data_IF_868849878895
#
_entry.id   IF_868849878895
#
_cell.length_a   1.000
_cell.length_b   1.000
_cell.length_c   1.000
_cell.angle_alpha   90.00
_cell.angle_beta   90.00
_cell.angle_gamma   90.00
#
_symmetry.space_group_name_H-M   'P 1'
#
loop_
_entity.id
_entity.type
_entity.pdbx_description
1 polymer ?
#
# COMPACT_ATOMS: atom_id res chain seq x y z
N UNK A 1 -17.33 -0.60 -8.71
CA UNK A 1 -15.64 -0.81 -8.66
C UNK A 1 -15.64 -2.46 -8.02
N UNK A 2 -14.79 -3.01 -9.15
CA UNK A 2 -14.88 -4.74 -8.99
C UNK A 2 -13.36 -4.75 -8.11
N UNK A 3 -14.15 -5.36 -6.74
CA UNK A 3 -13.34 -5.64 -6.03
C UNK A 3 -11.84 -6.54 -6.04
N UNK A 4 -12.13 -7.05 -6.83
CA UNK A 4 -10.72 -8.10 -7.56
C UNK A 4 -9.90 -7.50 -8.06
N UNK A 5 -9.84 -6.10 -8.90
CA UNK A 5 -9.03 -5.18 -9.15
C UNK A 5 -8.14 -4.22 -8.81
N UNK A 6 -8.19 -4.03 -6.99
CA UNK A 6 -7.09 -4.03 -6.25
C UNK A 6 -5.99 -4.62 -5.85
N UNK A 7 -4.94 -4.43 -6.05
CA UNK A 7 -3.70 -5.21 -5.99
C UNK A 7 -3.04 -4.30 -4.42
N UNK A 8 -2.47 -5.04 -3.89
CA UNK A 8 -0.91 -4.67 -2.75
C UNK A 8 0.19 -5.08 -3.47
N UNK A 9 1.47 -3.91 -3.36
CA UNK A 9 2.70 -4.71 -3.96
C UNK A 9 2.89 -4.27 -2.15
N UNK A 10 3.47 -5.38 -1.94
CA UNK A 10 4.67 -5.22 -0.62
C UNK A 10 6.26 -5.47 -1.20
N UNK A 11 7.28 -5.15 -0.37
CA UNK A 11 8.77 -5.35 -0.45
C UNK A 11 9.35 -6.09 0.04
N UNK A 12 9.59 -7.35 -0.04
CA UNK A 12 10.34 -8.71 1.01
C UNK A 12 11.73 -8.20 1.63
N UNK A 13 12.10 -8.94 2.35
CA UNK A 13 13.24 -8.31 3.35
C UNK A 13 14.37 -8.09 2.45
N UNK A 14 14.62 -9.01 1.12
CA UNK A 14 15.93 -8.93 0.64
C UNK A 14 15.56 -7.34 -0.67
N UNK A 15 14.89 -6.88 -0.80
CA UNK A 15 14.69 -5.85 -1.20
C UNK A 15 13.39 -6.09 -2.61
N UNK A 16 13.08 -7.32 -2.80
CA UNK A 16 12.28 -8.20 -4.01
C UNK A 16 11.01 -7.30 -3.86
N UNK A 17 9.77 -7.12 -4.84
CA UNK A 17 8.41 -7.15 -5.23
C UNK A 17 7.79 -7.95 -4.98
N UNK A 18 6.49 -8.34 -4.52
CA UNK A 18 5.43 -8.87 -4.38
C UNK A 18 4.14 -8.61 -4.66
N UNK A 19 3.34 -9.03 -5.66
CA UNK A 19 2.22 -8.87 -6.27
C UNK A 19 1.45 -9.71 -5.51
N UNK A 20 0.11 -8.45 -4.82
CA UNK A 20 -0.77 -9.95 -4.42
C UNK A 20 -2.31 -9.14 -4.30
N UNK A 21 -3.04 -9.81 -5.12
CA UNK A 21 -4.42 -9.48 -5.70
C UNK A 21 -5.69 -10.29 -4.61
N UNK A 22 -6.42 -10.17 -4.20
CA UNK A 22 -7.98 -11.57 -3.93
C UNK A 22 -8.06 -11.59 -5.24
N UNK A 23 -8.85 -13.22 -4.90
CA UNK A 23 -8.84 -14.24 -6.20
C UNK A 23 -10.30 -14.69 -5.64
N UNK A 24 -11.11 -14.80 -7.18
CA UNK A 24 -12.32 -15.50 -7.27
C UNK A 24 -12.95 -16.21 -7.09
N UNK A 25 -12.06 -17.27 -6.55
CA UNK A 25 -12.20 -18.69 -6.13
C UNK A 25 -11.71 -18.81 -4.74
N UNK A 26 -11.87 -17.83 -4.12
CA UNK A 26 -11.08 -17.48 -2.50
C UNK A 26 -9.34 -17.10 -2.50
N UNK A 27 -9.64 -16.44 -1.05
CA UNK A 27 -7.98 -16.36 -1.08
C UNK A 27 -7.53 -15.41 -1.63
N UNK A 28 -6.05 -15.59 -2.30
CA UNK A 28 -5.38 -14.82 -2.69
C UNK A 28 -4.78 -14.90 -4.49
N UNK A 29 -4.23 -14.51 -4.77
CA UNK A 29 -2.69 -14.75 -5.98
C UNK A 29 -2.00 -13.94 -5.93
N UNK A 30 -0.73 -14.49 -6.08
CA UNK A 30 0.48 -13.29 -6.26
C UNK A 30 1.62 -13.68 -6.89
N UNK A 31 2.53 -12.88 -7.02
CA UNK A 31 3.39 -13.17 -8.21
C UNK A 31 4.77 -12.09 -7.32
N UNK A 32 5.99 -12.46 -7.73
CA UNK A 32 7.34 -12.40 -6.74
C UNK A 32 8.18 -12.20 -7.51
N UNK A 33 8.97 -11.35 -7.64
CA UNK A 33 10.53 -10.92 -8.46
C UNK A 33 11.77 -12.29 -8.28
N UNK A 34 12.00 -12.95 -9.06
CA UNK A 34 12.90 -14.05 -8.95
C UNK A 34 14.27 -13.33 -9.22
N UNK A 35 15.05 -14.15 -8.86
CA UNK A 35 16.53 -14.45 -8.82
C UNK A 35 17.15 -14.98 -9.52
N UNK A 36 18.54 -14.65 -10.25
CA UNK A 36 19.46 -15.80 -10.37
C UNK A 36 19.88 -17.22 -9.65
N UNK A 37 19.48 -16.33 -8.24
CA UNK A 37 19.81 -17.71 -7.28
C UNK A 37 18.60 -18.29 -6.56
N UNK A 38 17.55 -17.92 -7.10
CA UNK A 38 16.24 -18.24 -6.23
C UNK A 38 15.80 -19.58 -7.35
N UNK A 39 16.35 -20.89 -6.79
CA UNK A 39 15.77 -22.28 -6.72
C UNK A 39 16.76 -22.67 -6.49
N UNK A 40 17.03 -23.63 -4.89
CA UNK A 40 17.95 -24.07 -3.81
C UNK A 40 19.09 -23.25 -3.71
N UNK A 41 19.57 -23.29 -2.26
CA UNK A 41 20.87 -22.96 -1.31
C UNK A 41 21.10 -21.54 -1.33
N UNK A 42 19.90 -21.03 -0.11
CA UNK A 42 20.35 -20.02 0.64
C UNK A 42 20.83 -20.56 1.92
N UNK A 43 21.68 -21.43 2.19
CA UNK A 43 22.40 -21.95 3.08
C UNK A 43 24.12 -22.30 2.79
N UNK A 44 25.09 -20.92 2.20
CA UNK A 44 26.46 -21.31 1.81
C UNK A 44 27.20 -20.04 1.85
N UNK A 45 26.59 -18.49 1.69
CA UNK A 45 27.27 -17.80 2.24
C UNK A 45 27.54 -17.04 3.61
N UNK A 46 27.22 -17.48 4.46
CA UNK A 46 28.45 -16.98 5.61
C UNK A 46 29.70 -17.15 6.31
N UNK A 47 30.22 -16.94 5.34
CA UNK A 47 31.44 -17.41 5.46
C UNK A 47 32.41 -16.44 4.43
N UNK A 48 32.56 -14.93 4.54
CA UNK A 48 33.78 -13.93 4.07
C UNK A 48 33.49 -12.68 4.44
N UNK A 49 33.81 -11.93 5.71
CA UNK A 49 33.32 -10.37 5.74
C UNK A 49 33.63 -9.69 4.73
N UNK A 50 33.18 -8.47 4.40
CA UNK A 50 33.53 -7.32 3.79
C UNK A 50 33.37 -6.56 2.17
N UNK A 51 31.88 -7.37 2.01
CA UNK A 51 31.87 -6.85 0.89
C UNK A 51 30.32 -6.05 0.71
N UNK A 52 30.18 -5.36 -0.14
CA UNK A 52 28.91 -4.46 -0.50
C UNK A 52 27.72 -5.76 -0.76
N UNK A 53 26.59 -5.18 -0.24
CA UNK A 53 25.36 -6.27 -0.53
C UNK A 53 25.40 -6.66 -2.27
N UNK A 54 25.31 -7.42 -2.49
CA UNK A 54 25.25 -8.22 -3.71
C UNK A 54 24.01 -8.20 -3.88
N UNK A 55 23.21 -7.14 -4.16
CA UNK A 55 21.53 -7.22 -4.16
C UNK A 55 21.72 -8.77 -5.53
N UNK A 56 20.70 -10.01 -5.44
CA UNK A 56 21.07 -11.01 -6.52
C UNK A 56 19.90 -10.25 -7.50
N UNK A 57 20.81 -10.45 -8.97
CA UNK A 57 20.02 -10.17 -10.06
C UNK A 57 18.74 -10.26 -10.60
N UNK A 58 17.86 -9.27 -10.66
CA UNK A 58 16.47 -9.84 -10.39
C UNK A 58 16.37 -10.78 -11.94
N UNK A 59 15.63 -11.42 -12.18
CA UNK A 59 15.92 -12.34 -13.82
C UNK A 59 14.02 -12.49 -14.16
N UNK A 60 13.29 -11.84 -13.46
CA UNK A 60 12.03 -11.44 -13.57
C UNK A 60 10.79 -11.96 -12.88
N UNK A 61 10.11 -11.88 -13.26
CA UNK A 61 8.75 -12.29 -12.56
C UNK A 61 8.23 -13.56 -12.52
N UNK A 62 8.28 -14.27 -11.32
CA UNK A 62 7.45 -15.69 -11.06
C UNK A 62 5.76 -15.85 -11.78
N UNK A 63 5.46 -17.12 -12.45
CA UNK A 63 3.73 -17.26 -12.53
C UNK A 63 2.93 -16.85 -11.20
N UNK A 64 1.93 -16.67 -11.93
CA UNK A 64 1.14 -16.40 -10.81
C UNK A 64 0.76 -17.96 -9.96
N UNK A 65 1.11 -17.60 -8.61
CA UNK A 65 0.57 -18.78 -7.70
C UNK A 65 -0.75 -18.31 -7.23
N UNK A 66 -1.46 -19.34 -6.79
CA UNK A 66 -2.69 -19.40 -6.10
C UNK A 66 -2.41 -19.44 -4.55
N UNK A 67 -2.92 -18.97 -3.87
CA UNK A 67 -3.10 -19.22 -1.95
C UNK A 67 -4.33 -19.80 -1.85
N UNK A 68 -4.89 -20.66 -2.17
CA UNK A 68 -6.15 -20.89 -1.53
C UNK A 68 -7.28 -20.71 -0.52
N UNK A 69 -8.03 -19.97 -0.08
CA UNK A 69 -7.98 -19.79 1.24
C UNK A 69 -9.88 -19.54 1.31
N UNK A 70 -10.37 -18.76 2.27
CA UNK A 70 -11.88 -18.09 2.54
C UNK A 70 -12.30 -17.46 1.41
N UNK A 71 -13.57 -18.26 0.99
CA UNK A 71 -14.24 -17.33 -0.19
C UNK A 71 -14.42 -16.45 -0.49
N UNK A 72 -14.54 -16.15 -1.93
CA UNK A 72 -14.28 -14.78 -2.43
C UNK A 72 -13.46 -13.29 -1.81
N UNK A 73 -12.40 -13.09 -1.49
CA UNK A 73 -11.64 -11.81 -0.89
C UNK A 73 -12.61 -10.60 -1.37
N UNK A 74 -13.09 -9.94 -0.77
CA UNK A 74 -13.17 -8.24 -1.33
C UNK A 74 -12.37 -7.31 -1.11
N UNK A 75 -11.86 -7.23 -0.10
CA UNK A 75 -10.50 -6.30 0.13
C UNK A 75 -9.10 -7.03 0.96
N UNK A 76 -8.06 -6.61 0.67
CA UNK A 76 -6.59 -7.55 1.00
C UNK A 76 -5.58 -6.24 1.51
N UNK A 77 -4.98 -6.65 2.55
CA UNK A 77 -3.66 -5.50 3.00
C UNK A 77 -2.68 -6.91 3.32
N UNK A 78 -1.47 -6.30 3.03
CA UNK A 78 -0.39 -7.04 3.64
C UNK A 78 0.60 -6.27 4.22
N UNK A 79 1.37 -6.87 5.04
CA UNK A 79 2.68 -6.09 5.28
C UNK A 79 3.96 -7.09 6.00
N UNK A 80 5.06 -6.78 5.98
CA UNK A 80 6.20 -7.41 6.11
C UNK A 80 6.50 -7.66 7.68
N UNK A 81 6.21 -8.64 8.66
CA UNK A 81 7.21 -9.02 9.80
C UNK A 81 8.41 -8.42 9.78
N UNK A 82 9.04 -8.55 11.25
CA UNK A 82 10.17 -8.28 11.43
C UNK A 82 11.15 -9.13 11.32
N UNK A 83 10.89 -10.17 11.03
CA UNK A 83 11.43 -11.65 10.49
C UNK A 83 11.66 -11.66 9.11
N UNK A 84 10.68 -11.13 8.53
CA UNK A 84 11.08 -10.68 7.00
C UNK A 84 9.31 -11.35 6.29
N UNK A 85 8.88 -11.99 7.13
CA UNK A 85 7.76 -12.93 6.49
C UNK A 85 6.56 -11.86 5.94
N UNK A 86 6.39 -12.30 4.67
CA UNK A 86 4.71 -11.49 4.60
C UNK A 86 3.50 -12.10 5.03
N UNK A 87 2.72 -11.09 5.60
CA UNK A 87 1.72 -11.47 6.31
C UNK A 87 0.30 -10.74 5.78
N UNK A 88 -0.95 -11.49 5.15
CA UNK A 88 -1.46 -10.87 4.38
C UNK A 88 -2.78 -11.38 5.32
N UNK A 89 -3.59 -10.06 5.24
CA UNK A 89 -5.29 -9.84 5.78
C UNK A 89 -6.02 -9.91 4.77
N UNK A 90 -7.37 -10.67 4.52
CA UNK A 90 -8.17 -10.75 3.77
C UNK A 90 -9.46 -10.88 4.13
N UNK A 91 -10.47 -10.27 3.85
CA UNK A 91 -11.83 -9.99 4.33
C UNK A 91 -12.46 -10.61 2.98
N UNK A 92 -13.14 -11.80 3.71
CA UNK A 92 -14.41 -12.55 2.83
C UNK A 92 -15.73 -11.51 2.87
N UNK A 93 -16.32 -11.71 1.53
CA UNK A 93 -17.69 -11.09 0.92
C UNK A 93 -18.71 -11.20 2.40
N UNK A 94 -18.54 -12.58 3.19
CA UNK A 94 -19.30 -12.82 4.65
C UNK A 94 -19.14 -11.55 5.53
N UNK A 95 -17.57 -10.55 5.31
CA UNK A 95 -17.36 -9.79 6.78
C UNK A 95 -16.52 -10.72 7.14
N UNK A 96 -15.88 -11.69 7.47
CA UNK A 96 -15.04 -12.11 8.20
C UNK A 96 -13.95 -12.13 7.56
N UNK A 97 -12.71 -11.42 8.61
CA UNK A 97 -11.66 -11.24 8.15
C UNK A 97 -10.62 -12.42 8.73
N UNK A 98 -9.78 -12.74 7.55
CA UNK A 98 -8.94 -13.76 7.92
C UNK A 98 -7.46 -13.24 7.50
N UNK A 99 -6.41 -13.88 7.48
CA UNK A 99 -5.26 -13.81 7.51
C UNK A 99 -4.27 -15.25 7.60
N UNK A 100 -2.97 -15.23 6.87
CA UNK A 100 -2.27 -16.25 6.98
C UNK A 100 -0.58 -15.67 6.59
N UNK A 101 0.23 -16.19 6.62
CA UNK A 101 1.69 -15.30 6.63
C UNK A 101 2.83 -16.53 6.01
N UNK A 102 3.61 -16.36 5.07
CA UNK A 102 4.79 -17.11 4.37
C UNK A 102 5.15 -17.94 5.75
N UNK A 103 5.67 -19.24 5.58
CA UNK A 103 6.36 -19.99 7.15
C UNK A 103 7.77 -19.52 7.05
N UNK A 104 8.46 -18.90 6.64
CA UNK A 104 9.41 -18.79 6.19
C UNK A 104 9.86 -17.75 5.08
N UNK A 105 10.24 -15.99 5.77
CA UNK A 105 10.55 -15.29 4.36
C UNK A 105 10.80 -15.60 3.12
N UNK A 106 9.92 -15.28 2.12
CA UNK A 106 9.86 -15.99 1.06
C UNK A 106 9.71 -17.23 0.33
N UNK A 107 8.85 -17.85 1.11
CA UNK A 107 8.27 -19.14 1.51
C UNK A 107 7.05 -19.33 0.87
N UNK A 108 6.13 -20.60 0.70
CA UNK A 108 4.87 -20.58 0.72
C UNK A 108 4.23 -20.05 1.95
N UNK A 109 3.04 -19.87 1.68
CA UNK A 109 2.07 -19.39 2.70
C UNK A 109 1.94 -20.56 3.42
N UNK A 110 1.85 -20.40 4.97
CA UNK A 110 0.75 -20.79 5.73
C UNK A 110 -0.68 -21.35 5.80
N UNK A 111 -1.49 -21.85 6.69
CA UNK A 111 -3.10 -22.11 6.78
C UNK A 111 -3.63 -20.57 7.07
N UNK A 112 -4.95 -20.67 6.62
CA UNK A 112 -5.77 -19.28 7.00
C UNK A 112 -5.95 -19.75 8.52
N UNK A 113 -6.21 -18.03 9.14
CA UNK A 113 -7.06 -18.20 10.76
C UNK A 113 -7.92 -17.19 10.50
N UNK A 114 -9.40 -17.02 11.50
CA UNK A 114 -9.62 -16.48 11.26
C UNK A 114 -9.93 -15.12 12.18
N UNK A 115 -9.95 -13.94 12.10
CA UNK A 115 -10.29 -12.61 13.26
C UNK A 115 -11.25 -12.73 13.26
N UNK A 116 -12.73 -13.00 13.03
CA UNK A 116 -13.90 -12.91 13.24
C UNK A 116 -14.42 -11.76 12.22
N UNK A 117 -15.58 -11.44 12.75
CA UNK A 117 -16.28 -10.33 11.60
C UNK A 117 -17.86 -10.41 12.19
N UNK A 118 -18.85 -9.91 11.83
CA UNK A 118 -18.49 -9.21 10.45
C UNK A 118 -17.98 -7.77 10.35
N UNK A 119 -17.20 -7.27 9.33
CA UNK A 119 -16.56 -6.28 9.61
C UNK A 119 -17.11 -5.24 7.69
N UNK A 120 -17.46 -4.26 7.79
CA UNK A 120 -17.73 -3.70 6.87
C UNK A 120 -17.36 -3.06 6.13
N UNK A 121 -15.66 -3.01 6.44
CA UNK A 121 -14.59 -2.07 5.11
C UNK A 121 -13.07 -2.58 5.11
N UNK A 122 -12.24 -2.36 4.51
CA UNK A 122 -11.21 -2.60 4.73
C UNK A 122 -10.23 -2.58 5.35
N UNK A 123 -9.33 -3.87 5.87
CA UNK A 123 -7.99 -3.25 6.52
C UNK A 123 -6.93 -2.88 6.65
N UNK A 124 -6.21 -1.76 6.87
CA UNK A 124 -5.27 -1.31 7.00
C UNK A 124 -4.08 -2.14 8.59
N UNK A 125 -2.85 -2.47 7.96
CA UNK A 125 -1.61 -2.85 8.68
C UNK A 125 -0.43 -2.05 8.61
N UNK A 126 0.35 -1.84 9.59
CA UNK A 126 1.12 -1.40 9.49
C UNK A 126 2.12 -2.33 10.25
N UNK A 127 4.03 -1.90 10.44
CA UNK A 127 4.57 -2.30 11.78
C UNK A 127 4.71 -1.18 12.21
N UNK A 128 4.61 -1.66 13.37
CA UNK A 128 5.51 -0.50 14.97
C UNK A 128 6.62 -0.64 14.80
N UNK A 129 7.08 0.92 15.31
CA UNK A 129 8.97 1.52 15.22
C UNK A 129 9.35 -0.37 15.69
N UNK A 130 8.82 -0.90 16.71
CA UNK A 130 9.24 -2.05 17.88
C UNK A 130 9.50 -3.37 16.51
N UNK A 131 8.57 -3.13 15.92
CA UNK A 131 8.52 -4.54 14.80
C UNK A 131 7.42 -5.02 14.96
N UNK A 132 6.14 -4.94 16.08
CA UNK A 132 4.74 -5.42 15.77
C UNK A 132 4.15 -5.08 14.84
N UNK A 133 3.62 -5.95 14.22
CA UNK A 133 1.95 -5.33 13.47
C UNK A 133 1.08 -5.25 14.08
N UNK A 134 0.57 -4.15 13.66
CA UNK A 134 -1.12 -3.84 13.97
C UNK A 134 -1.52 -3.44 12.57
N UNK A 135 -2.89 -3.76 13.52
CA UNK A 135 -4.40 -3.88 12.43
C UNK A 135 -5.12 -3.06 12.62
N UNK A 136 -5.77 -2.15 11.63
CA UNK A 136 -7.23 -1.18 11.87
C UNK A 136 -8.38 -2.08 11.04
N UNK A 137 -9.67 -1.67 12.24
CA UNK A 137 -10.56 -2.19 10.87
C UNK A 137 -12.02 -1.04 11.63
N UNK A 138 -12.73 -0.73 10.42
CA UNK A 138 -13.85 -0.06 11.26
C UNK A 138 -15.01 -0.93 11.20
N UNK A 139 -15.49 -0.90 12.19
CA UNK A 139 -16.85 -1.94 12.98
C UNK A 139 -17.83 -1.72 12.53
N UNK A 140 -18.74 -2.33 12.18
CA UNK A 140 -20.62 -2.01 12.00
C UNK A 140 -20.61 -0.87 13.13
N UNK A 141 -21.06 -0.64 14.16
CA UNK A 141 -21.12 0.01 14.89
C UNK A 141 -20.11 1.36 15.02
N UNK A 142 -19.98 1.55 13.77
CA UNK A 142 -18.81 2.61 12.88
C UNK A 142 -17.86 3.15 14.24
N UNK A 143 -17.37 2.33 14.85
CA UNK A 143 -16.31 2.66 15.93
C UNK A 143 -14.96 2.33 15.25
N UNK A 144 -13.54 2.45 15.27
CA UNK A 144 -12.42 2.32 14.62
C UNK A 144 -11.89 1.08 15.76
N UNK A 145 -11.62 -0.39 15.32
CA UNK A 145 -11.04 -1.14 15.99
C UNK A 145 -9.35 -1.01 15.60
N UNK A 146 -8.48 -2.07 16.44
CA UNK A 146 -7.13 -2.19 16.54
C UNK A 146 -6.83 -3.49 16.98
N UNK A 147 -5.70 -4.57 16.34
CA UNK A 147 -5.19 -5.71 16.59
C UNK A 147 -4.07 -5.64 16.29
N UNK A 148 -3.52 -6.41 17.78
CA UNK A 148 -1.69 -5.99 17.52
C UNK A 148 -1.17 -7.33 17.75
N UNK A 149 0.12 -7.56 16.94
CA UNK A 149 1.12 -8.75 17.70
C UNK A 149 1.68 -8.02 19.16
N UNK A 150 1.72 -9.17 20.09
CA UNK A 150 1.65 -9.01 21.40
C UNK A 150 3.45 -8.85 21.80
N UNK A 151 4.37 -9.41 21.10
CA UNK A 151 5.45 -8.91 20.71
C UNK A 151 5.56 -9.57 18.99
N UNK A 152 7.29 -8.81 18.61
CA UNK A 152 7.46 -8.91 16.96
C UNK A 152 7.28 -10.17 16.58
N UNK A 153 6.43 -10.42 15.48
CA UNK A 153 6.09 -12.18 14.87
C UNK A 153 5.18 -12.94 15.82
N UNK A 154 4.79 -12.42 16.85
CA UNK A 154 3.74 -12.88 17.55
C UNK A 154 2.25 -13.52 17.62
N UNK A 155 1.41 -14.30 17.93
CA UNK A 155 0.11 -13.84 17.55
C UNK A 155 -0.48 -12.68 18.03
N UNK A 156 -1.53 -12.06 16.92
CA UNK A 156 -2.51 -10.99 17.22
C UNK A 156 -3.06 -11.04 19.10
N UNK A 157 -2.96 -10.03 19.72
CA UNK A 157 -3.82 -10.20 21.28
C UNK A 157 -5.11 -9.34 21.62
N UNK A 158 -6.12 -9.48 20.19
CA UNK A 158 -7.48 -9.02 20.18
C UNK A 158 -7.75 -7.79 19.98
N UNK A 159 -8.93 -8.14 19.18
CA UNK A 159 -9.35 -6.61 18.47
C UNK A 159 -9.91 -5.68 20.26
N UNK A 160 -9.27 -4.39 19.79
CA UNK A 160 -9.65 -3.54 20.82
C UNK A 160 -10.62 -2.51 20.10
N UNK A 161 -11.88 -1.34 20.69
CA UNK A 161 -12.14 -0.64 20.58
C UNK A 161 -11.15 0.66 20.64
N UNK A 162 -11.33 1.41 19.31
CA UNK A 162 -10.52 2.76 19.87
C UNK A 162 -11.27 4.29 19.79
N UNK A 163 -11.71 3.62 18.78
CA UNK A 163 -12.44 5.67 18.40
C UNK A 163 -13.63 5.86 18.07
N UNK A 164 -14.93 6.79 17.84
CA UNK A 164 -16.05 6.92 17.17
C UNK A 164 -16.97 7.57 17.27
N UNK A 165 -17.92 7.63 16.82
CA UNK A 165 -18.64 6.85 15.41
C UNK A 165 -17.77 7.73 14.41
N UNK A 166 -17.30 6.85 13.51
CA UNK A 166 -16.98 7.31 11.84
C UNK A 166 -17.96 7.58 10.94
N UNK A 167 -17.72 8.16 9.92
CA UNK A 167 -18.39 7.83 8.62
C UNK A 167 -18.79 6.94 8.38
N UNK A 168 -19.75 5.76 7.60
CA UNK A 168 -20.16 4.78 7.41
C UNK A 168 -19.34 4.24 5.67
N UNK A 169 -18.58 3.43 5.77
CA UNK A 169 -17.67 2.85 4.63
C UNK A 169 -16.40 3.64 4.30
N UNK A 170 -15.98 4.43 6.01
CA UNK A 170 -14.64 5.19 6.19
C UNK A 170 -13.75 4.12 6.60
N UNK A 171 -12.93 3.94 5.81
CA UNK A 171 -12.01 2.61 6.11
C UNK A 171 -10.59 3.26 6.07
N UNK A 172 -9.89 2.83 7.82
CA UNK A 172 -8.97 3.20 8.13
C UNK A 172 -8.09 3.51 6.85
N UNK A 173 -6.71 4.58 7.51
CA UNK A 173 -5.74 4.76 6.62
C UNK A 173 -4.67 4.82 7.58
N UNK A 174 -3.45 4.16 7.92
CA UNK A 174 -2.27 3.70 8.57
C UNK A 174 -1.28 4.14 7.82
N UNK A 175 -0.28 4.78 8.76
CA UNK A 175 1.41 4.65 8.29
C UNK A 175 2.45 5.02 9.21
N UNK A 176 3.58 4.68 8.86
CA UNK A 176 5.02 5.06 10.09
C UNK A 176 5.56 5.98 9.64
N UNK A 177 5.73 6.96 10.68
CA UNK A 177 6.18 8.57 10.16
C UNK A 177 7.54 8.53 10.22
N UNK A 178 8.41 9.74 10.29
CA UNK A 178 9.73 9.47 10.32
C UNK A 178 9.84 8.84 11.60
N UNK A 179 9.73 9.42 12.81
CA UNK A 179 10.22 9.32 13.85
C UNK A 179 9.97 7.95 14.33
N UNK A 180 9.11 6.83 13.86
CA UNK A 180 8.77 5.68 14.26
C UNK A 180 6.94 5.33 14.85
N UNK A 181 6.97 6.84 14.90
CA UNK A 181 5.31 6.85 15.44
C UNK A 181 4.15 6.17 14.29
N UNK A 182 3.14 5.61 14.56
CA UNK A 182 1.98 5.39 13.73
C UNK A 182 1.32 6.30 13.25
N UNK A 183 0.82 7.07 12.31
CA UNK A 183 -0.39 7.97 11.64
C UNK A 183 -1.41 7.42 11.31
N UNK A 184 -2.37 7.71 12.03
CA UNK A 184 -3.81 6.85 11.94
C UNK A 184 -5.10 8.48 11.16
N UNK A 185 -5.49 7.82 10.00
CA UNK A 185 -6.66 8.66 9.15
C UNK A 185 -8.23 7.79 9.51
N UNK A 186 -8.66 9.05 9.67
CA UNK A 186 -9.80 8.73 9.85
C UNK A 186 -10.79 9.76 8.99
N UNK A 187 -11.99 9.01 8.33
CA UNK A 187 -13.20 10.03 7.95
C UNK A 187 -14.33 10.04 9.11
N UNK A 188 -14.92 11.37 9.45
CA UNK A 188 -15.69 11.18 10.16
C UNK A 188 -17.38 11.69 9.08
N UNK A 189 -18.17 11.90 10.14
CA UNK A 189 -19.31 11.78 9.56
C UNK A 189 -19.43 13.26 8.85
N UNK A 190 -19.02 14.24 9.01
CA UNK A 190 -18.67 15.69 8.19
C UNK A 190 -17.95 15.64 6.92
N UNK A 191 -17.37 14.29 6.33
CA UNK A 191 -16.72 13.94 5.37
C UNK A 191 -15.56 14.56 5.32
N UNK A 192 -15.02 15.40 6.84
CA UNK A 192 -13.74 15.85 6.95
C UNK A 192 -12.53 14.62 7.10
N UNK A 193 -11.55 14.85 6.91
CA UNK A 193 -10.47 14.03 7.24
C UNK A 193 -9.73 13.94 8.78
N UNK A 194 -9.91 12.94 9.48
CA UNK A 194 -9.35 13.04 11.37
C UNK A 194 -7.99 12.66 10.95
N UNK A 195 -7.08 12.87 11.62
CA UNK A 195 -5.75 12.07 12.10
C UNK A 195 -5.29 12.47 12.86
N UNK A 196 -4.64 11.21 13.87
CA UNK A 196 -4.29 11.40 14.90
C UNK A 196 -2.82 10.46 14.60
N UNK A 197 -1.56 10.70 15.47
CA UNK A 197 -0.66 10.17 16.02
C UNK A 197 -0.25 9.78 16.79
N UNK A 198 0.31 8.41 16.88
CA UNK A 198 1.11 7.78 18.47
C UNK A 198 1.54 9.28 19.06
N UNK A 199 1.57 9.34 20.49
CA UNK A 199 2.18 10.17 21.40
C UNK A 199 3.57 9.73 21.30
N UNK A 200 4.32 8.75 21.61
CA UNK A 200 6.12 8.64 21.04
C UNK A 200 6.08 6.75 20.45
N UNK A 201 6.76 6.63 20.03
CA UNK A 201 6.79 5.20 19.03
C UNK A 201 5.71 3.84 19.98
N UNK A 202 5.14 3.56 18.90
CA UNK A 202 4.77 1.94 20.04
C UNK A 202 3.74 2.57 20.88
N UNK A 203 3.38 3.90 21.74
CA UNK A 203 2.27 4.44 22.28
C UNK A 203 1.03 4.39 21.82
N UNK A 204 -0.11 5.12 23.05
CA UNK A 204 -1.16 5.38 23.05
C UNK A 204 -1.21 6.53 21.75
N UNK A 205 -2.21 6.24 21.06
CA UNK A 205 -2.49 7.90 20.12
C UNK A 205 -3.50 8.89 20.47
N UNK A 206 -2.55 10.23 20.36
CA UNK A 206 -3.24 11.39 20.46
C UNK A 206 -4.18 11.50 20.13
N UNK A 207 -4.88 12.69 20.27
CA UNK A 207 -5.93 13.45 20.07
C UNK A 207 -6.51 13.94 18.49
N UNK A 208 -7.22 13.79 17.92
CA UNK A 208 -7.75 14.23 16.98
C UNK A 208 -7.42 15.29 16.24
N UNK A 209 -7.21 15.69 14.77
CA UNK A 209 -6.75 16.93 14.26
C UNK A 209 -7.69 16.29 13.20
N UNK A 210 -8.32 17.46 12.93
CA UNK A 210 -9.20 18.02 11.76
C UNK A 210 -8.20 18.46 10.57
N UNK A 211 -7.67 17.53 9.49
CA UNK A 211 -7.28 17.74 8.30
C UNK A 211 -8.24 18.99 7.54
N UNK A 212 -9.51 18.39 7.21
CA UNK A 212 -10.71 19.45 6.86
C UNK A 212 -11.08 18.20 5.57
N UNK A 213 -12.34 19.35 4.57
CA UNK A 213 -13.10 18.46 3.86
C UNK A 213 -14.05 19.64 3.35
N UNK A 214 -15.21 18.69 2.68
CA UNK A 214 -16.01 17.73 2.88
C UNK A 214 -15.04 16.72 1.51
N UNK A 215 -14.71 15.52 1.88
CA UNK A 215 -14.07 14.59 0.98
C UNK A 215 -15.60 13.47 0.73
N UNK A 216 -15.39 12.54 -0.80
CA UNK A 216 -15.81 11.55 -0.95
C UNK A 216 -15.42 10.46 0.14
N UNK A 217 -16.37 9.67 0.72
CA UNK A 217 -16.04 8.30 1.63
C UNK A 217 -15.79 7.68 0.76
N UNK A 218 -15.44 7.20 -0.72
CA UNK A 218 -14.88 6.21 -1.37
C UNK A 218 -13.26 6.56 -1.85
N UNK A 219 -13.12 7.90 -1.24
CA UNK A 219 -11.79 8.12 -1.54
C UNK A 219 -10.60 8.06 -0.81
N UNK A 220 -10.14 7.06 -0.67
CA UNK A 220 -9.16 6.80 0.28
C UNK A 220 -7.92 7.89 -0.05
N UNK A 221 -6.99 8.38 1.22
CA UNK A 221 -6.12 9.06 1.24
C UNK A 221 -4.81 7.95 1.53
N UNK A 222 -4.09 8.38 0.02
CA UNK A 222 -2.72 8.04 -0.25
C UNK A 222 -1.28 8.81 0.11
N UNK A 223 -0.20 8.03 1.08
CA UNK A 223 0.75 8.60 1.56
C UNK A 223 1.91 8.55 0.85
N UNK A 224 2.10 9.23 0.85
CA UNK A 224 3.76 9.37 0.00
C UNK A 224 4.95 10.18 1.34
N UNK A 225 6.02 9.34 1.07
CA UNK A 225 7.11 10.43 2.04
C UNK A 225 8.20 11.03 1.40
N UNK A 226 8.30 12.46 1.49
CA UNK A 226 9.37 13.36 1.33
C UNK A 226 10.63 12.69 1.71
N UNK A 227 11.58 12.96 1.33
CA UNK A 227 12.95 13.02 1.21
C UNK A 227 13.50 13.34 2.93
N UNK A 228 12.77 14.78 3.50
CA UNK A 228 13.07 15.45 5.11
C UNK A 228 12.16 14.44 5.88
N UNK A 229 11.57 13.14 5.45
CA UNK A 229 10.64 12.17 6.97
C UNK A 229 9.08 13.31 6.59
N UNK A 230 8.89 14.41 5.84
CA UNK A 230 7.27 14.55 6.01
C UNK A 230 6.28 13.81 5.15
N UNK A 231 5.23 13.48 6.07
CA UNK A 231 4.26 12.77 5.27
C UNK A 231 3.59 13.83 4.12
N UNK A 232 3.27 13.25 2.84
CA UNK A 232 2.16 14.21 2.21
C UNK A 232 1.07 12.90 1.48
N UNK A 233 -0.43 13.59 1.97
CA UNK A 233 -1.02 12.86 1.70
C UNK A 233 -1.99 13.55 0.30
N UNK A 234 -2.52 12.67 -0.35
CA UNK A 234 -2.84 12.53 -1.92
C UNK A 234 -4.76 12.08 -2.01
N UNK A 235 -5.77 13.14 -2.37
CA UNK A 235 -7.05 12.36 -2.39
C UNK A 235 -7.61 12.92 -3.84
N UNK A 236 -8.73 12.25 -4.45
CA UNK A 236 -9.37 12.53 -5.16
C UNK A 236 -10.80 13.79 -4.66
N UNK A 237 -11.01 14.59 -4.75
CA UNK A 237 -12.47 15.76 -4.27
C UNK A 237 -13.42 15.05 -5.40
N UNK A 238 -14.68 15.58 -4.62
CA UNK A 238 -15.80 15.03 -5.30
C UNK A 238 -16.09 15.85 -7.00
N UNK A 239 -15.13 17.13 -6.81
CA UNK A 239 -14.75 17.45 -8.25
C UNK A 239 -13.98 16.80 -9.42
N UNK A 240 -13.23 15.62 -8.56
CA UNK A 240 -12.73 15.18 -9.70
C UNK A 240 -11.24 15.66 -9.77
N UNK A 241 -11.48 16.73 -9.09
CA UNK A 241 -9.48 17.31 -8.72
C UNK A 241 -8.69 16.38 -7.72
N UNK A 242 -7.45 15.98 -8.13
CA UNK A 242 -6.49 15.73 -7.11
C UNK A 242 -6.33 16.61 -6.34
N UNK A 243 -6.53 16.24 -4.94
CA UNK A 243 -5.41 17.23 -3.57
C UNK A 243 -4.23 16.21 -2.90
N UNK A 244 -3.88 17.40 -2.87
CA UNK A 244 -2.83 17.12 -1.53
C UNK A 244 -2.44 18.11 -0.44
N UNK A 245 -2.03 17.44 1.06
CA UNK A 245 -1.54 17.68 1.76
C UNK A 245 -0.07 17.87 2.33
N UNK A 246 0.58 18.42 2.94
CA UNK A 246 1.88 18.11 3.37
C UNK A 246 2.07 18.03 4.85
N UNK A 247 2.84 17.56 5.79
CA UNK A 247 2.98 17.98 7.03
C UNK A 247 3.95 19.35 7.04
N UNK A 248 4.22 20.00 7.80
CA UNK A 248 5.09 21.22 7.92
C UNK A 248 6.49 20.98 8.20
N UNK A 249 6.26 19.97 9.60
CA UNK A 249 7.67 19.16 9.99
C UNK A 249 7.31 18.31 10.23
N UNK A 250 8.37 17.31 9.90
CA UNK A 250 8.47 15.42 10.01
C UNK A 250 8.05 15.02 11.35
N UNK A 251 6.49 14.59 10.97
CA UNK A 251 5.66 13.77 12.21
C UNK A 251 4.99 15.00 12.57
N UNK A 252 5.06 15.94 11.88
CA UNK A 252 4.36 17.24 12.63
C UNK A 252 2.71 17.53 12.11
N UNK A 253 2.08 18.99 12.75
CA UNK A 253 0.94 18.94 12.00
C UNK A 253 0.78 19.45 10.07
N UNK A 254 0.01 18.54 9.44
CA UNK A 254 -0.62 19.27 8.11
C UNK A 254 -0.74 20.33 7.93
N UNK A 255 -0.33 21.00 6.64
CA UNK A 255 -0.70 22.30 6.14
C UNK A 255 -1.94 22.49 5.59
N UNK A 256 -2.42 23.43 4.87
CA UNK A 256 -3.70 23.94 4.32
C UNK A 256 -3.40 22.46 2.84
N UNK A 257 -4.82 22.08 2.49
CA UNK A 257 -4.90 21.42 1.08
C UNK A 257 -4.54 22.46 -0.27
N UNK A 258 -4.02 21.35 -1.06
CA UNK A 258 -3.96 22.52 -2.54
C UNK A 258 -4.10 21.80 -3.57
N UNK A 259 -4.70 21.73 -4.75
CA UNK A 259 -4.79 21.48 -5.77
C UNK A 259 -4.02 20.97 -6.91
N UNK A 260 -3.72 19.72 -7.37
CA UNK A 260 -2.61 19.34 -8.13
C UNK A 260 -3.59 18.97 -9.72
N UNK A 261 -4.75 19.31 -9.85
CA UNK A 261 -5.52 19.58 -11.24
C UNK A 261 -5.95 17.97 -11.36
N UNK A 262 -7.21 18.07 -12.69
CA UNK A 262 -8.44 17.25 -12.86
C UNK A 262 -8.87 17.87 -14.06
N UNK A 263 -9.99 16.87 -14.19
CA UNK A 263 -10.43 15.38 -13.93
C UNK A 263 -9.98 14.22 -14.02
N UNK A 264 -9.97 13.71 -12.59
CA UNK A 264 -9.52 12.21 -12.75
C UNK A 264 -10.50 11.33 -12.26
N UNK A 265 -10.47 10.01 -13.33
CA UNK A 265 -11.90 9.63 -12.51
C UNK A 265 -11.84 8.13 -11.54
N UNK A 266 -10.63 8.20 -11.19
CA UNK A 266 -9.37 7.23 -9.72
C UNK A 266 -8.67 7.76 -8.68
N UNK A 267 -8.94 7.08 -8.11
CA UNK A 267 -7.43 7.30 -6.41
C UNK A 267 -5.94 7.49 -7.16
N UNK A 268 -4.89 8.21 -6.81
CA UNK A 268 -3.68 8.43 -7.01
C UNK A 268 -2.75 7.21 -7.02
N UNK A 269 -1.97 6.62 -7.20
CA UNK A 269 -0.62 5.95 -7.23
C UNK A 269 0.41 6.75 -6.58
N UNK A 270 1.22 6.56 -5.72
CA UNK A 270 2.51 7.37 -5.40
C UNK A 270 3.71 6.49 -4.77
N UNK A 271 4.94 6.97 -5.24
CA UNK A 271 6.25 6.86 -4.86
C UNK A 271 7.37 7.47 -4.46
N UNK A 272 8.17 7.26 -3.48
CA UNK A 272 9.34 8.36 -4.06
C UNK A 272 10.43 7.47 -4.94
N UNK A 273 10.83 8.62 -6.12
CA UNK A 273 12.02 7.87 -7.15
C UNK A 273 13.25 7.95 -5.92
N UNK A 274 14.21 7.49 -6.27
CA UNK A 274 15.68 7.21 -6.12
C UNK A 274 16.51 8.13 -5.37
N UNK A 275 16.11 9.44 -6.09
CA UNK A 275 16.67 10.91 -6.00
C UNK A 275 15.67 11.44 -4.29
N UNK A 276 15.00 11.20 -4.11
CA UNK A 276 13.69 11.45 -3.34
C UNK A 276 13.00 12.12 -3.40
N UNK A 277 12.60 12.29 -5.08
CA UNK A 277 11.04 13.28 -5.48
C UNK A 277 10.12 12.15 -5.42
N UNK A 278 9.08 12.50 -5.29
CA UNK A 278 7.63 12.21 -5.61
C UNK A 278 7.14 12.20 -6.50
N UNK A 279 6.62 10.71 -6.89
CA UNK A 279 5.53 10.76 -8.38
C UNK A 279 4.61 10.04 -8.14
N UNK A 280 3.81 11.09 -8.62
CA UNK A 280 2.22 10.37 -8.79
C UNK A 280 1.75 9.74 -10.10
N UNK A 281 0.81 8.76 -10.11
CA UNK A 281 0.41 8.00 -11.53
C UNK A 281 -1.04 8.03 -11.11
N UNK A 282 -1.88 8.49 -12.34
CA UNK A 282 -3.36 8.54 -12.36
C UNK A 282 -3.68 8.12 -13.89
N UNK A 283 -4.94 7.19 -13.73
CA UNK A 283 -5.58 6.89 -15.14
C UNK A 283 -6.58 8.23 -15.32
N UNK A 284 -6.71 8.76 -16.55
CA UNK A 284 -7.62 10.04 -17.29
C UNK A 284 -8.35 9.17 -17.87
N UNK A 285 -9.50 9.76 -17.97
CA UNK A 285 -10.62 10.01 -18.94
C UNK A 285 -10.93 8.51 -20.23
N UNK A 286 -9.65 8.99 -20.82
CA UNK A 286 -9.26 8.44 -22.05
C UNK A 286 -8.54 7.48 -21.52
N UNK A 287 -8.20 6.51 -20.73
CA UNK A 287 -8.17 5.55 -19.82
C UNK A 287 -6.30 5.22 -20.05
N UNK A 288 -5.79 6.27 -20.47
CA UNK A 288 -4.56 6.44 -20.61
C UNK A 288 -4.01 7.14 -19.17
N UNK A 289 -2.93 6.41 -19.01
CA UNK A 289 -2.03 6.71 -17.48
C UNK A 289 -1.17 7.87 -17.62
N UNK A 290 -1.49 8.51 -16.50
CA UNK A 290 -0.67 9.89 -16.57
C UNK A 290 0.31 9.86 -15.27
N UNK A 291 1.19 10.83 -15.01
CA UNK A 291 2.18 10.90 -14.09
C UNK A 291 2.39 12.54 -13.85
N UNK A 292 2.74 12.57 -12.64
CA UNK A 292 3.36 13.97 -12.09
C UNK A 292 4.66 13.85 -10.75
N UNK A 293 5.95 14.32 -10.89
CA UNK A 293 6.63 14.50 -10.34
C UNK A 293 7.19 15.70 -9.70
N UNK A 294 7.75 15.86 -8.23
CA UNK A 294 7.93 17.18 -7.70
C UNK A 294 9.04 17.20 -8.49
N UNK A 295 9.46 18.75 -8.89
CA UNK A 295 10.53 19.62 -9.73
C UNK A 295 11.84 19.03 -8.64
N UNK A 296 11.89 18.95 -7.41
CA UNK A 296 13.13 18.73 -6.76
C UNK A 296 12.28 17.74 -5.09
N UNK A 297 13.06 17.29 -4.30
CA UNK A 297 12.99 16.51 -3.27
C UNK A 297 11.96 17.13 -2.38
N UNK A 298 10.63 17.20 -1.68
CA UNK A 298 9.63 18.18 -0.97
C UNK A 298 9.10 18.89 -1.89
N UNK A 299 9.42 19.72 -3.19
CA UNK A 299 8.70 20.35 -3.74
C UNK A 299 7.49 20.26 -4.22
N UNK A 300 7.76 21.56 -5.54
CA UNK A 300 6.09 21.69 -6.19
C UNK A 300 5.88 20.70 -7.04
N UNK A 301 4.87 19.84 -7.33
CA UNK A 301 4.63 19.03 -8.51
C UNK A 301 4.52 19.50 -10.09
N UNK A 302 5.65 18.76 -10.96
CA UNK A 302 5.44 19.36 -12.59
C UNK A 302 4.02 19.59 -13.06
N UNK A 303 4.21 19.53 -14.46
CA UNK A 303 2.65 19.46 -15.28
C UNK A 303 2.33 17.98 -15.27
N UNK A 304 1.18 17.40 -15.61
CA UNK A 304 1.33 15.96 -15.94
C UNK A 304 1.30 15.61 -17.18
N UNK A 305 2.05 14.61 -17.69
CA UNK A 305 2.88 13.64 -18.81
C UNK A 305 2.28 12.14 -19.25
N UNK A 306 1.49 12.36 -20.23
CA UNK A 306 0.94 10.99 -20.50
C UNK A 306 2.08 9.84 -20.53
N UNK A 307 1.60 8.64 -20.00
CA UNK A 307 2.84 7.67 -19.72
C UNK A 307 2.56 6.53 -20.83
N UNK A 308 1.09 5.97 -20.80
CA UNK A 308 1.07 4.71 -21.56
C UNK A 308 -0.30 4.50 -21.37
N UNK A 309 -1.40 3.67 -22.24
CA UNK A 309 -2.59 3.05 -22.20
C UNK A 309 -2.87 2.91 -23.81
N UNK A 310 -4.12 2.30 -24.71
CA UNK A 310 -5.08 2.31 -22.95
C UNK A 310 -5.54 1.64 -21.84
N UNK A 311 -5.77 1.38 -20.77
CA UNK A 311 -6.17 0.72 -19.99
C UNK A 311 -7.70 0.13 -19.58
N UNK A 312 -7.83 -0.41 -18.68
CA UNK A 312 -9.13 -0.71 -17.97
C UNK A 312 -9.58 0.49 -17.20
N UNK A 313 -10.69 0.91 -17.55
CA UNK A 313 -11.46 2.06 -17.10
C UNK A 313 -11.31 1.88 -15.36
N UNK A 314 -11.79 1.12 -14.86
CA UNK A 314 -11.70 0.83 -13.08
C UNK A 314 -10.24 0.28 -12.88
N UNK A 315 -9.35 0.57 -13.57
CA UNK A 315 -7.48 -0.02 -13.24
C UNK A 315 -7.38 1.09 -12.13
N UNK A 316 -7.02 0.91 -10.98
CA UNK A 316 -6.09 1.79 -10.45
C UNK A 316 -4.41 1.26 -10.11
N UNK A 317 -3.67 2.18 -10.41
CA UNK A 317 -2.36 1.91 -10.99
C UNK A 317 -2.01 1.40 -9.28
N UNK A 318 -1.17 0.62 -9.53
CA UNK A 318 0.13 0.24 -7.90
C UNK A 318 1.38 0.49 -8.79
N UNK A 319 2.23 1.50 -7.91
CA UNK A 319 3.66 2.03 -7.73
C UNK A 319 4.32 1.35 -6.63
N UNK A 320 5.72 0.89 -6.86
CA UNK A 320 6.83 0.56 -6.01
C UNK A 320 8.12 1.15 -6.58
N UNK A 321 8.90 1.10 -5.76
CA UNK A 321 10.36 1.37 -6.13
C UNK A 321 11.14 -0.01 -5.78
N UNK A 322 11.70 -0.57 -7.06
CA UNK A 322 12.87 -1.70 -6.66
C UNK A 322 13.79 -1.91 -6.18
N UNK A 323 14.30 -2.39 -5.37
CA UNK A 323 15.94 -2.90 -4.41
C UNK A 323 16.76 -1.81 -5.57
N UNK A 324 17.01 -1.89 -6.92
CA UNK A 324 17.88 -1.05 -7.92
C UNK A 324 17.37 0.31 -7.60
N UNK A 325 16.11 0.76 -7.41
CA UNK A 325 15.97 2.28 -7.01
C UNK A 325 14.65 2.88 -8.40
N UNK A 326 14.80 2.03 -9.53
CA UNK A 326 13.82 1.92 -10.26
C UNK A 326 12.51 1.99 -9.88
N UNK A 327 11.60 3.06 -9.88
CA UNK A 327 10.31 2.86 -9.75
C UNK A 327 9.37 1.80 -11.17
N UNK A 328 8.51 0.89 -10.72
CA UNK A 328 7.83 0.21 -11.34
C UNK A 328 6.16 -0.03 -11.09
N UNK A 329 5.63 0.28 -12.50
CA UNK A 329 4.16 0.51 -12.38
C UNK A 329 3.57 -0.55 -12.57
N UNK A 330 2.15 -0.98 -11.70
CA UNK A 330 1.10 -2.23 -12.53
C UNK A 330 0.17 -1.38 -12.08
N UNK A 331 -0.60 -2.03 -13.82
CA UNK A 331 -1.90 -1.98 -13.95
C UNK A 331 -3.00 -2.44 -15.14
N UNK A 332 -3.78 -2.61 -15.06
CA UNK A 332 -4.98 -3.75 -15.36
C UNK A 332 -5.21 -3.25 -16.61
N UNK A 333 -5.19 -4.06 -17.78
CA UNK A 333 -5.45 -4.19 -19.13
C UNK A 333 -7.08 -4.22 -18.72
N UNK A 334 -7.19 -3.90 -20.55
CA UNK A 334 -8.50 -4.05 -20.51
C UNK A 334 -8.93 -5.78 -21.11
N UNK A 335 -8.22 -6.37 -21.69
CA UNK A 335 -7.92 -8.08 -21.50
C UNK A 335 -8.44 -8.84 -20.46
N UNK A 336 -8.02 -7.75 -19.05
CA UNK A 336 -8.21 -8.19 -17.86
C UNK A 336 -6.51 -9.08 -17.57
N UNK A 337 -5.51 -8.58 -18.26
CA UNK A 337 -4.40 -9.15 -17.64
C UNK A 337 -3.30 -7.73 -16.95
N UNK A 338 -2.61 -8.40 -16.07
CA UNK A 338 -2.06 -7.32 -15.02
C UNK A 338 -0.65 -6.94 -15.91
N UNK A 339 -0.53 -5.74 -16.13
CA UNK A 339 0.64 -5.17 -16.84
C UNK A 339 1.47 -4.39 -16.27
N UNK A 340 2.69 -4.68 -15.85
CA UNK A 340 3.92 -3.39 -15.30
C UNK A 340 4.70 -2.87 -16.68
N UNK A 341 4.74 -1.45 -15.79
CA UNK A 341 6.03 -1.00 -17.14
C UNK A 341 6.84 -0.28 -15.63
N UNK A 342 8.61 0.08 -16.37
CA UNK A 342 9.53 0.21 -15.11
C UNK A 342 10.53 1.32 -15.75
N UNK A 343 10.97 2.20 -14.94
CA UNK A 343 12.15 3.35 -15.57
C UNK A 343 13.17 2.47 -15.81
N UNK A 344 14.15 2.68 -17.42
CA UNK A 344 15.19 2.21 -17.60
C UNK A 344 16.11 2.29 -16.33
N UNK A 345 16.45 3.13 -16.03
CA UNK A 345 17.49 3.39 -14.92
C UNK A 345 16.33 4.71 -13.52
N UNK A 346 17.18 4.61 -12.53
CA UNK A 346 16.52 5.12 -11.37
C UNK A 346 15.86 6.75 -11.62
N UNK A 347 15.66 7.03 -11.73
CA UNK A 347 14.43 8.57 -12.40
C UNK A 347 14.83 9.04 -13.88
N UNK A 348 14.46 7.77 -14.78
CA UNK A 348 15.10 7.64 -15.77
C UNK A 348 13.04 7.35 -16.51
N UNK A 349 13.24 7.29 -17.69
CA UNK A 349 12.40 7.23 -18.91
C UNK A 349 11.42 5.69 -18.37
N UNK A 350 10.86 5.41 -18.36
CA UNK A 350 9.47 4.08 -18.67
C UNK A 350 10.09 3.42 -19.94
N UNK A 351 9.88 2.11 -19.65
CA UNK A 351 10.05 1.20 -20.79
C UNK A 351 8.27 1.15 -21.59
N UNK A 352 8.01 0.40 -22.50
CA UNK A 352 6.87 -0.19 -22.80
C UNK A 352 6.57 -1.29 -21.94
N UNK A 353 5.07 -1.32 -21.72
CA UNK A 353 4.44 -1.65 -20.66
C UNK A 353 4.30 -3.70 -21.31
N UNK A 354 4.78 -4.52 -20.55
CA UNK A 354 4.50 -5.99 -20.62
C UNK A 354 3.41 -6.40 -19.86
N UNK A 355 3.04 -7.61 -20.43
CA UNK A 355 1.97 -8.27 -19.57
C UNK A 355 2.46 -9.51 -18.84
N UNK A 356 1.67 -9.59 -17.88
CA UNK A 356 1.98 -10.89 -16.92
C UNK A 356 1.04 -12.02 -17.39
N UNK A 357 2.13 -12.80 -18.14
CA UNK A 357 1.06 -14.30 -18.53
C UNK A 357 -0.11 -14.95 -17.38
N UNK A 358 -1.44 -15.67 -17.41
CA UNK A 358 -2.00 -16.32 -17.18
C UNK A 358 -2.92 -16.15 -15.99
N UNK A 359 -3.84 -15.04 -16.41
CA UNK A 359 -4.75 -14.33 -15.30
C UNK A 359 -5.66 -15.80 -15.47
#
# INVERSE_FOLDING_TARGET
>A
MEWWRQGVIVQNADGRLEYLRAAEGGGFRHLWQMTDGSHEVANFFATLGGGAAVHPTIIGWSPWAGVAGPEAGSALAAARNADGRLEVYLRGHDGTLHYAWQTVAGAAFGGWQSLGGPWPGRPAVVANADGRLELFMLGEDRHLYHNWQTTPNAALGGWRRHSGPWAAGADPVVAAQADGRLLLLMLDEARQIQAAAQGVPNGDFGGWQNLGGPWPIESRPVIGRNADGRLKLFLRGEDRNLYHTCQVTAGGEFGGWRALGGPWPGGPAVASNADGRLEIYLLGEDTNLYHAWQGSPGGDFGPWTGLSGPWSPEANPVVARNADGRLEVFVWGQDRALYHLWQAGPGGAFGLPQAFPGN
#
